data_IF_716699913934
#
_entry.id   IF_716699913934
#
_cell.length_a   1.000
_cell.length_b   1.000
_cell.length_c   1.000
_cell.angle_alpha   90.00
_cell.angle_beta   90.00
_cell.angle_gamma   90.00
#
_symmetry.space_group_name_H-M   'P 1'
#
loop_
_entity.id
_entity.type
_entity.pdbx_description
1 polymer ?
#
# COMPACT_ATOMS: atom_id res chain seq x y z
N UNK A 1 4.95 16.06 -6.21
CA UNK A 1 5.38 14.75 -5.76
C UNK A 1 5.57 13.86 -7.23
N UNK A 2 6.66 13.23 -7.57
CA UNK A 2 6.96 12.19 -8.38
C UNK A 2 7.10 11.42 -7.46
N UNK A 3 7.15 9.75 -8.12
CA UNK A 3 7.56 8.35 -7.09
C UNK A 3 8.13 8.10 -8.12
N UNK A 4 9.03 7.04 -8.07
CA UNK A 4 10.32 6.19 -8.56
C UNK A 4 9.62 4.46 -8.30
N UNK A 5 9.24 3.97 -9.45
CA UNK A 5 8.83 2.32 -9.25
C UNK A 5 9.77 1.41 -9.02
N UNK A 6 9.60 0.36 -8.99
CA UNK A 6 11.12 -0.36 -9.06
C UNK A 6 11.21 -1.03 -10.14
N UNK A 7 10.80 -0.63 -11.59
CA UNK A 7 10.97 -1.16 -12.38
C UNK A 7 11.39 0.36 -13.63
N UNK A 8 11.76 1.24 -12.62
CA UNK A 8 12.87 2.40 -12.80
C UNK A 8 11.71 2.90 -13.95
N UNK A 9 10.24 3.48 -13.65
CA UNK A 9 9.22 4.05 -14.77
C UNK A 9 9.35 4.77 -13.67
N UNK A 10 8.82 6.32 -13.59
CA UNK A 10 8.29 7.02 -12.89
C UNK A 10 6.71 7.95 -13.19
N UNK A 11 5.88 7.66 -12.20
CA UNK A 11 4.62 7.96 -11.91
C UNK A 11 4.13 9.08 -10.94
N UNK A 12 3.26 9.62 -11.13
CA UNK A 12 3.16 11.13 -10.79
C UNK A 12 1.34 10.50 -9.95
N UNK A 13 1.30 10.82 -8.27
CA UNK A 13 0.31 10.67 -8.12
C UNK A 13 -1.04 11.38 -8.40
N UNK A 14 -2.20 10.69 -8.41
CA UNK A 14 -3.68 11.85 -8.98
C UNK A 14 -4.15 12.36 -7.37
N UNK A 15 -3.73 11.89 -6.32
CA UNK A 15 -3.73 12.40 -5.42
C UNK A 15 -3.32 11.74 -3.90
N UNK A 16 -3.88 12.29 -2.77
CA UNK A 16 -3.59 11.93 -1.47
C UNK A 16 -4.69 11.46 -0.66
N UNK A 17 -5.51 10.46 -0.41
CA UNK A 17 -6.37 9.94 0.64
C UNK A 17 -5.41 9.68 1.88
N UNK A 18 -6.29 10.80 2.82
CA UNK A 18 -6.07 11.06 4.14
C UNK A 18 -6.64 10.13 5.38
N UNK A 19 -6.37 10.01 6.02
CA UNK A 19 -7.08 9.56 7.68
C UNK A 19 -8.05 8.51 7.09
N UNK A 20 -7.20 7.44 6.26
CA UNK A 20 -8.17 6.16 5.71
C UNK A 20 -8.44 5.04 6.98
N UNK A 21 -9.25 4.57 7.42
CA UNK A 21 -9.40 3.73 8.14
C UNK A 21 -8.94 2.04 7.32
N UNK A 22 -8.30 1.70 7.80
CA UNK A 22 -8.15 0.26 7.44
C UNK A 22 -8.34 -0.77 8.24
N UNK A 23 -8.94 -1.42 7.74
CA UNK A 23 -8.97 -2.97 8.60
C UNK A 23 -7.99 -4.29 8.72
N UNK A 24 -7.24 -4.39 9.50
CA UNK A 24 -6.18 -5.14 9.32
C UNK A 24 -6.77 -6.76 10.22
N UNK A 25 -7.25 -8.38 9.72
CA UNK A 25 -7.73 -8.93 11.04
C UNK A 25 -8.81 -8.03 11.80
N UNK A 26 -8.44 -8.20 13.02
CA UNK A 26 -9.01 -8.02 14.01
C UNK A 26 -8.88 -6.40 14.49
N UNK A 27 -8.27 -5.41 13.62
CA UNK A 27 -7.37 -3.79 14.05
C UNK A 27 -8.31 -3.05 13.05
N UNK A 28 -8.41 -1.87 13.55
CA UNK A 28 -8.34 -0.48 12.38
C UNK A 28 -7.56 0.38 12.74
N UNK A 29 -6.66 0.88 11.18
CA UNK A 29 -5.34 1.55 11.91
C UNK A 29 -6.27 2.77 10.68
N UNK A 30 -6.02 3.77 11.23
CA UNK A 30 -5.92 5.25 10.50
C UNK A 30 -4.36 5.48 9.35
N UNK A 31 -4.52 5.26 7.91
CA UNK A 31 -3.25 5.57 6.99
C UNK A 31 -3.56 6.60 5.90
N UNK A 32 -2.47 7.10 5.64
CA UNK A 32 -2.93 8.28 4.12
C UNK A 32 -2.07 7.15 2.94
N UNK A 33 -3.12 6.54 2.16
CA UNK A 33 -2.60 6.35 0.31
C UNK A 33 -2.55 7.32 -0.05
N UNK A 34 -1.59 7.05 -1.21
CA UNK A 34 -1.04 7.75 -2.69
C UNK A 34 -1.71 6.96 -3.37
N UNK A 35 -2.68 7.88 -4.34
CA UNK A 35 -3.69 6.90 -5.21
C UNK A 35 -2.60 7.47 -6.52
N UNK A 36 -2.65 6.17 -6.96
CA UNK A 36 -1.93 6.17 -8.54
C UNK A 36 -2.75 5.87 -9.68
N UNK A 37 -2.56 6.56 -10.91
CA UNK A 37 -3.17 6.33 -12.03
C UNK A 37 -2.46 5.01 -12.86
N UNK A 38 -3.08 4.11 -13.20
CA UNK A 38 -2.30 2.70 -13.44
C UNK A 38 -3.58 2.30 -14.48
N UNK A 39 -2.36 1.06 -15.20
CA UNK A 39 -3.10 0.33 -16.02
C UNK A 39 -4.04 -0.98 -15.38
N UNK A 40 -5.54 -1.03 -15.62
CA UNK A 40 -6.18 -1.55 -14.97
C UNK A 40 -5.98 -3.17 -15.50
N UNK A 41 -5.01 -3.32 -13.65
CA UNK A 41 -5.06 -4.86 -14.01
C UNK A 41 -6.22 -5.80 -13.16
N UNK A 42 -6.56 -6.67 -13.16
CA UNK A 42 -7.50 -7.76 -12.81
C UNK A 42 -7.44 -7.42 -11.06
N UNK A 43 -6.24 -7.64 -10.90
CA UNK A 43 -5.37 -7.32 -9.13
C UNK A 43 -4.96 -6.10 -9.08
N UNK A 44 -6.04 -5.19 -8.36
CA UNK A 44 -5.74 -3.78 -7.70
C UNK A 44 -4.91 -3.63 -6.72
N UNK A 45 -3.43 -3.53 -7.34
CA UNK A 45 -2.49 -4.03 -5.99
C UNK A 45 -2.55 -2.98 -4.97
N UNK A 46 -3.13 -3.32 -3.66
CA UNK A 46 -2.46 -2.78 -2.42
C UNK A 46 -1.15 -2.27 -2.03
N UNK A 47 -0.41 -1.52 -2.11
CA UNK A 47 1.14 -1.70 -1.81
C UNK A 47 0.76 -1.01 -0.11
N UNK A 48 1.17 -2.02 0.90
CA UNK A 48 1.53 -1.41 2.20
C UNK A 48 2.45 -0.99 1.84
N UNK A 49 2.89 0.02 2.27
CA UNK A 49 4.54 1.15 2.64
C UNK A 49 4.94 0.24 4.22
N UNK A 50 6.44 0.11 4.39
CA UNK A 50 7.23 0.49 5.30
C UNK A 50 6.38 0.83 6.40
N UNK A 51 5.96 2.09 6.55
CA UNK A 51 5.85 3.00 7.45
C UNK A 51 4.49 2.42 8.03
N UNK A 52 3.35 1.85 7.23
CA UNK A 52 2.57 1.49 7.52
C UNK A 52 2.56 -0.03 8.22
N UNK A 53 3.02 -0.71 7.96
CA UNK A 53 3.96 -2.14 8.35
C UNK A 53 4.18 -1.66 9.84
N UNK A 54 5.61 -0.51 9.98
CA UNK A 54 6.43 -0.27 10.96
C UNK A 54 5.00 -0.15 12.38
N UNK A 55 4.09 0.59 12.42
CA UNK A 55 3.55 0.82 13.13
C UNK A 55 2.69 -0.24 14.20
N UNK A 56 3.22 -1.58 13.67
CA UNK A 56 2.62 -2.67 14.71
C UNK A 56 3.80 -4.10 14.61
N UNK A 57 4.98 -3.38 14.39
CA UNK A 57 6.24 -4.37 13.98
C UNK A 57 5.71 -5.74 13.12
N UNK A 58 4.73 -5.47 11.92
CA UNK A 58 3.79 -6.71 11.51
C UNK A 58 5.28 -7.60 10.89
N UNK A 59 5.10 -8.95 11.28
CA UNK A 59 5.51 -10.11 10.74
C UNK A 59 5.26 -10.39 9.38
N UNK A 60 5.76 -10.26 8.38
CA UNK A 60 6.02 -10.68 7.13
C UNK A 60 6.11 -12.56 7.13
N UNK A 61 5.62 -13.82 6.95
CA UNK A 61 5.62 -14.72 6.71
C UNK A 61 5.66 -14.86 5.17
N UNK A 62 6.98 -15.23 4.04
CA UNK A 62 6.53 -15.32 2.81
C UNK A 62 6.60 -16.63 2.52
N UNK A 63 7.00 -17.69 3.53
CA UNK A 63 6.81 -19.36 3.05
C UNK A 63 5.07 -19.30 3.53
N UNK A 64 4.22 -18.92 4.55
CA UNK A 64 3.43 -19.09 4.45
C UNK A 64 2.36 -18.28 3.20
N UNK A 65 2.13 -19.46 2.16
CA UNK A 65 1.14 -19.10 1.05
C UNK A 65 -0.61 -19.82 2.01
N UNK A 66 -0.96 -18.92 2.82
CA UNK A 66 -2.33 -18.67 2.36
C UNK A 66 -2.83 -17.30 2.07
N UNK A 67 -2.95 -18.01 0.40
CA UNK A 67 -4.26 -17.51 -0.25
C UNK A 67 -4.84 -18.25 -0.80
#
# INVERSE_FOLDING_TARGET
MQLSLADGSITYPYGILQDVLVRCVKFVFPADFVILDMEESPEIPLLLGRPFLATRKALIDVEMSDL
#
